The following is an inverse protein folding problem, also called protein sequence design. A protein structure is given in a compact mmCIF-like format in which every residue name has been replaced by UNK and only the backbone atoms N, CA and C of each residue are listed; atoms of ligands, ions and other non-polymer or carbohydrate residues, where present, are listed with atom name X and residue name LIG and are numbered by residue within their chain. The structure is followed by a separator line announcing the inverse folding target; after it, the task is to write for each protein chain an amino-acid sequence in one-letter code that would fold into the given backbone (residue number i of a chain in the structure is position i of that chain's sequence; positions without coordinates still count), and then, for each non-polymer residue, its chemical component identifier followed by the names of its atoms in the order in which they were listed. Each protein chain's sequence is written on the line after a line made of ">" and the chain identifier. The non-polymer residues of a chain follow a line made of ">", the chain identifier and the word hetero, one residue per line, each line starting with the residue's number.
data_IF_702772740966
#
_entry.id   IF_702772740966
#
_cell.length_a   1.000
_cell.length_b   1.000
_cell.length_c   1.000
_cell.angle_alpha   90.00
_cell.angle_beta   90.00
_cell.angle_gamma   90.00
#
_symmetry.space_group_name_H-M   'P 1'
#
loop_
_entity.id
_entity.type
_entity.pdbx_description
1 polymer ?
#
# COMPACT_ATOMS: atom_id res chain seq x y z
N UNK A 1 -15.03 -20.01 10.20
CA UNK A 1 -14.56 -19.42 11.13
C UNK A 1 -13.49 -17.93 10.50
N UNK A 2 -13.56 -16.53 11.61
CA UNK A 2 -13.33 -15.71 10.75
C UNK A 2 -12.25 -15.76 9.95
N UNK A 3 -11.15 -14.79 8.61
CA UNK A 3 -10.43 -14.96 8.64
C UNK A 3 -9.66 -14.09 8.95
N UNK A 4 -8.29 -14.52 9.28
CA UNK A 4 -7.07 -14.57 10.00
C UNK A 4 -6.06 -13.42 9.38
N UNK A 5 -5.76 -12.44 10.25
CA UNK A 5 -4.73 -11.34 8.90
C UNK A 5 -3.52 -12.21 8.16
N UNK A 6 -2.90 -12.96 8.53
CA UNK A 6 -1.93 -14.11 7.67
C UNK A 6 -2.68 -14.44 6.99
N UNK A 7 -4.03 -15.28 7.18
CA UNK A 7 -4.57 -16.29 6.04
C UNK A 7 -4.96 -15.21 4.80
N UNK A 8 -5.33 -13.77 4.90
CA UNK A 8 -5.80 -12.46 4.06
C UNK A 8 -4.12 -12.37 3.33
N UNK A 9 -3.04 -12.15 4.13
CA UNK A 9 -1.85 -12.20 3.65
C UNK A 9 -1.26 -13.03 2.66
N UNK A 10 -1.15 -13.98 3.23
CA UNK A 10 -0.35 -15.53 2.47
C UNK A 10 -1.51 -15.61 1.39
N UNK A 11 -2.62 -15.37 1.30
CA UNK A 11 -3.77 -15.77 0.14
C UNK A 11 -3.43 -14.39 -0.93
N UNK A 12 -3.30 -13.28 -0.50
CA UNK A 12 -2.64 -12.25 -1.40
C UNK A 12 -1.58 -12.51 -1.68
N UNK A 13 -0.41 -13.04 -1.14
CA UNK A 13 0.74 -13.04 -1.73
C UNK A 13 1.13 -14.30 -2.32
N UNK A 14 0.12 -15.76 -2.19
CA UNK A 14 0.19 -16.76 -3.29
C UNK A 14 -0.36 -16.18 -4.39
N UNK A 15 -1.32 -15.47 -4.85
CA UNK A 15 -2.44 -14.61 -5.50
C UNK A 15 -1.25 -14.25 -6.72
N UNK A 16 -0.04 -13.73 -6.05
CA UNK A 16 0.78 -12.39 -6.91
C UNK A 16 1.41 -13.30 -7.90
N UNK A 17 1.82 -12.99 -8.87
CA UNK A 17 1.56 -13.46 -9.82
C UNK A 17 3.98 -14.12 -9.76
N UNK A 18 4.38 -12.97 -9.54
CA UNK A 18 5.63 -13.44 -9.12
C UNK A 18 6.55 -13.86 -7.93
N UNK A 19 5.36 -14.45 -7.61
CA UNK A 19 5.69 -15.74 -5.97
C UNK A 19 5.33 -16.91 -5.51
N UNK A 20 6.30 -17.59 -7.04
CA UNK A 20 6.75 -18.92 -6.96
C UNK A 20 7.82 -19.28 -7.03
N UNK A 21 8.95 -18.15 -6.72
CA UNK A 21 10.22 -18.26 -6.50
C UNK A 21 10.79 -17.85 -5.06
N UNK A 22 10.11 -16.80 -3.92
CA UNK A 22 10.38 -16.92 -3.76
C UNK A 22 11.16 -17.41 -2.27
N UNK A 23 11.96 -17.91 -2.08
CA UNK A 23 12.64 -18.68 -1.19
C UNK A 23 13.75 -18.06 -0.07
N UNK A 24 13.52 -16.90 0.02
CA UNK A 24 14.30 -15.70 0.80
C UNK A 24 13.54 -14.80 1.66
N UNK A 25 12.22 -14.00 1.23
CA UNK A 25 12.21 -13.32 2.27
C UNK A 25 11.48 -13.41 3.42
N UNK A 26 10.75 -14.43 3.91
CA UNK A 26 10.72 -15.03 5.17
C UNK A 26 12.62 -15.19 5.61
N UNK A 27 13.30 -15.04 5.56
CA UNK A 27 14.62 -15.03 6.03
C UNK A 27 15.45 -14.02 6.21
N UNK A 28 15.15 -13.30 5.24
CA UNK A 28 15.55 -11.94 4.69
C UNK A 28 15.45 -11.26 6.22
N UNK A 29 16.30 -11.12 7.25
CA UNK A 29 16.60 -10.03 8.29
C UNK A 29 16.71 -8.77 7.49
N UNK A 30 17.54 -8.13 6.92
CA UNK A 30 17.26 -6.61 6.49
C UNK A 30 16.33 -6.35 6.19
N UNK A 31 15.67 -6.82 5.24
CA UNK A 31 14.38 -6.89 4.30
C UNK A 31 13.20 -6.64 5.39
N UNK A 32 13.13 -7.56 6.42
CA UNK A 32 12.26 -7.70 7.39
C UNK A 32 12.38 -6.56 8.59
N UNK A 33 13.58 -6.08 8.83
CA UNK A 33 14.01 -5.31 9.83
C UNK A 33 13.28 -3.59 8.53
N UNK A 34 13.68 -3.35 7.85
CA UNK A 34 13.50 -2.51 6.92
C UNK A 34 12.06 -2.40 6.53
N UNK A 35 11.44 -3.44 6.14
CA UNK A 35 9.48 -3.54 6.27
C UNK A 35 9.50 -2.99 7.72
N UNK A 36 9.24 -3.13 8.83
CA UNK A 36 9.07 -3.04 9.60
C UNK A 36 9.12 -1.83 10.23
N UNK A 37 10.08 -0.71 9.90
CA UNK A 37 9.98 0.24 9.81
C UNK A 37 9.08 1.60 8.99
N UNK A 38 9.16 0.57 7.96
CA UNK A 38 8.52 0.98 6.94
C UNK A 38 6.86 0.85 7.41
N UNK A 39 6.11 -0.43 8.03
CA UNK A 39 5.20 0.04 8.39
C UNK A 39 4.82 0.85 9.31
N UNK A 40 6.00 1.13 10.71
CA UNK A 40 5.82 1.95 11.70
C UNK A 40 5.65 3.59 11.16
N UNK A 41 6.50 3.79 9.74
CA UNK A 41 5.80 5.40 8.96
C UNK A 41 4.54 5.23 8.79
N UNK A 42 3.77 3.94 7.86
CA UNK A 42 2.51 4.25 7.74
C UNK A 42 1.35 4.07 8.69
N UNK A 43 1.96 3.94 9.74
CA UNK A 43 0.39 3.80 11.15
C UNK A 43 0.04 4.95 11.25
N UNK A 44 0.70 6.07 11.24
CA UNK A 44 0.26 7.43 11.65
C UNK A 44 -0.12 8.04 10.18
N UNK A 45 -0.16 7.71 9.14
CA UNK A 45 -0.57 8.56 8.27
C UNK A 45 -2.62 8.15 7.93
N UNK A 46 -2.72 9.25 8.13
CA UNK A 46 -4.56 9.12 8.59
C UNK A 46 -4.98 8.97 6.67
N UNK A 47 -4.37 9.12 5.89
CA UNK A 47 -5.00 9.20 4.38
C UNK A 47 -5.13 7.68 4.13
N UNK A 48 -4.70 6.89 4.86
CA UNK A 48 -4.90 5.41 4.84
C UNK A 48 -6.03 5.06 5.13
N UNK A 49 -7.03 5.59 6.42
CA UNK A 49 -7.53 5.13 7.25
C UNK A 49 -9.01 6.30 7.46
N UNK A 50 -8.24 7.88 6.63
CA UNK A 50 -9.82 8.61 7.05
C UNK A 50 -11.03 8.50 5.94
N UNK A 51 -11.74 9.16 6.48
CA UNK A 51 -13.30 8.84 5.58
C UNK A 51 -12.74 10.09 4.82
N UNK A 52 -13.51 9.80 3.68
CA UNK A 52 -13.14 11.30 2.78
C UNK A 52 -13.92 12.45 3.04
N UNK A 53 -14.95 12.49 4.10
CA UNK A 53 -15.18 13.98 4.60
C UNK A 53 -14.53 14.68 5.11
N UNK A 54 -13.61 13.66 6.15
CA UNK A 54 -12.33 14.45 6.99
C UNK A 54 -10.86 14.62 6.10
N UNK A 55 -11.16 14.53 4.61
CA UNK A 55 -9.94 14.86 4.11
C UNK A 55 -10.09 16.16 3.22
N UNK A 56 -8.94 17.11 3.20
CA UNK A 56 -8.75 17.96 2.01
C UNK A 56 -8.17 17.89 0.62
N UNK A 57 -7.83 18.26 -0.10
CA UNK A 57 -7.02 17.48 -1.15
C UNK A 57 -5.37 17.78 -1.25
N UNK A 58 -4.97 19.22 -0.46
CA UNK A 58 -4.13 19.43 0.15
C UNK A 58 -3.09 18.47 1.09
N UNK A 59 -3.87 18.17 1.93
CA UNK A 59 -3.13 16.79 3.03
C UNK A 59 -3.21 15.71 2.22
N UNK A 60 -4.20 15.35 1.46
CA UNK A 60 -4.07 14.01 0.91
C UNK A 60 -2.87 13.86 -0.39
N UNK A 61 -2.91 15.43 -1.17
CA UNK A 61 -1.36 14.87 -1.94
C UNK A 61 -0.04 15.52 -1.25
N UNK A 62 -0.46 15.96 0.34
CA UNK A 62 1.01 16.16 0.70
C UNK A 62 1.15 14.76 1.29
N UNK A 63 0.10 14.08 1.75
CA UNK A 63 0.75 12.25 2.49
C UNK A 63 0.89 11.76 1.73
N UNK A 64 -0.21 11.63 0.25
CA UNK A 64 0.40 10.59 -0.94
C UNK A 64 1.74 11.03 -1.03
N UNK A 65 2.28 11.58 -1.51
CA UNK A 65 3.37 12.69 -1.63
C UNK A 65 4.58 11.75 -1.10
N UNK A 66 4.53 11.84 0.69
CA UNK A 66 5.68 11.49 1.67
C UNK A 66 5.57 10.00 1.55
N UNK A 67 4.20 9.32 1.76
CA UNK A 67 4.05 7.71 1.32
C UNK A 67 4.89 7.36 -0.24
N UNK A 68 4.86 8.21 -1.52
CA UNK A 68 6.06 7.81 -2.31
C UNK A 68 7.15 8.02 -2.07
N UNK A 69 7.94 8.85 -1.42
CA UNK A 69 9.13 9.43 -0.89
C UNK A 69 9.79 7.72 -0.28
N UNK A 70 9.16 7.59 0.89
CA UNK A 70 8.98 7.01 1.45
C UNK A 70 9.50 5.03 0.89
N UNK A 71 8.24 4.65 0.06
CA UNK A 71 8.16 3.52 -0.95
C UNK A 71 9.36 3.35 -1.66
N UNK A 72 9.85 5.01 -2.62
CA UNK A 72 11.06 4.72 -3.28
C UNK A 72 12.60 4.43 -2.31
N UNK A 73 12.39 5.24 -0.96
CA UNK A 73 13.36 5.09 -0.30
C UNK A 73 13.53 3.40 0.23
N UNK A 74 12.59 2.68 0.45
CA UNK A 74 12.43 1.35 0.88
C UNK A 74 13.02 0.77 -0.19
N UNK A 75 12.34 0.74 -1.27
CA UNK A 75 12.87 0.32 -2.82
C UNK A 75 14.08 0.17 -2.84
N UNK A 76 14.93 0.85 -3.06
CA UNK A 76 16.18 1.65 -2.81
C UNK A 76 16.81 1.05 -1.62
N UNK A 77 16.83 0.79 -0.68
CA UNK A 77 17.71 -0.31 0.17
C UNK A 77 17.88 -1.35 -0.14
N UNK A 78 17.22 -2.15 -0.93
CA UNK A 78 17.48 -3.66 -1.34
C UNK A 78 17.32 -3.73 -2.75
N UNK A 79 18.48 -2.87 -3.65
CA UNK A 79 18.47 -3.15 -4.90
C UNK A 79 18.42 -4.08 -5.99
N UNK A 80 19.12 -5.13 -5.64
CA UNK A 80 19.06 -6.38 -6.14
C UNK A 80 17.72 -7.66 -5.81
N UNK A 81 16.86 -7.02 -4.79
CA UNK A 81 16.07 -7.52 -4.98
C UNK A 81 14.46 -7.67 -6.25
N UNK A 82 15.00 -8.14 -7.06
CA UNK A 82 14.33 -7.79 -8.65
C UNK A 82 12.61 -7.97 -8.27
N UNK A 83 12.06 -8.53 -7.19
CA UNK A 83 10.48 -9.07 -7.17
C UNK A 83 10.07 -7.25 -6.26
N UNK A 84 10.80 -7.47 -5.87
CA UNK A 84 10.73 -6.18 -4.61
C UNK A 84 10.52 -4.88 -5.53
N UNK A 85 11.67 -4.85 -6.21
CA UNK A 85 11.70 -3.87 -7.24
C UNK A 85 10.38 -3.67 -7.96
N UNK A 86 9.78 -5.10 -8.64
CA UNK A 86 8.67 -4.93 -9.23
C UNK A 86 7.48 -4.58 -8.49
N UNK A 87 7.09 -4.77 -7.44
CA UNK A 87 6.42 -4.97 -6.70
C UNK A 87 6.03 -3.34 -6.16
N UNK A 88 6.85 -2.27 -5.82
CA UNK A 88 6.89 -1.31 -5.25
C UNK A 88 7.22 -0.60 -6.34
N UNK A 89 7.49 -1.27 -7.60
CA UNK A 89 7.75 -0.12 -8.62
C UNK A 89 6.42 -0.04 -9.34
N UNK A 90 5.36 -0.96 -9.48
CA UNK A 90 3.83 -1.21 -9.77
C UNK A 90 3.11 0.33 -8.49
N UNK A 91 3.35 0.06 -7.09
CA UNK A 91 2.71 0.94 -6.55
C UNK A 91 3.27 2.45 -6.23
N UNK A 92 4.58 2.72 -7.05
CA UNK A 92 5.21 4.09 -7.38
C UNK A 92 4.29 4.30 -7.97
N UNK A 93 4.47 3.85 -9.44
CA UNK A 93 3.25 4.12 -10.59
C UNK A 93 2.10 4.35 -10.46
N UNK A 94 1.02 3.63 -9.51
CA UNK A 94 0.20 4.18 -9.03
C UNK A 94 -0.18 5.69 -7.99
N UNK A 95 1.08 5.66 -7.09
CA UNK A 95 1.05 6.68 -6.01
C UNK A 95 1.22 7.84 -7.26
N UNK A 96 2.08 7.82 -8.46
CA UNK A 96 2.20 9.02 -9.21
C UNK A 96 1.23 9.40 -10.26
N UNK A 97 0.57 8.47 -10.91
CA UNK A 97 -0.37 8.74 -11.53
C UNK A 97 -1.56 9.26 -10.49
N UNK A 98 -1.79 8.81 -9.23
CA UNK A 98 -2.88 9.43 -8.49
C UNK A 98 -2.81 11.22 -8.02
N UNK A 99 -1.42 11.40 -7.98
CA UNK A 99 -0.80 12.42 -7.51
C UNK A 99 -1.18 13.44 -9.11
N UNK A 100 -0.54 13.32 -9.96
CA UNK A 100 -0.63 13.99 -11.25
C UNK A 100 -2.31 14.28 -11.79
N UNK A 101 -3.14 12.91 -11.35
CA UNK A 101 -4.65 13.39 -11.54
C UNK A 101 -5.28 14.09 -10.41
N UNK A 102 -4.89 14.47 -9.26
CA UNK A 102 -5.49 15.29 -8.23
C UNK A 102 -5.13 16.56 -8.19
N UNK A 103 -4.37 16.98 -9.22
CA UNK A 103 -4.04 18.08 -9.77
C UNK A 103 -5.00 18.74 -10.68
N UNK A 104 -5.39 17.70 -11.36
CA UNK A 104 -6.65 17.65 -12.60
C UNK A 104 -7.97 18.24 -11.99
N UNK A 105 -8.20 17.44 -10.92
CA UNK A 105 -9.97 17.50 -10.23
C UNK A 105 -10.20 18.58 -10.13
N UNK A 106 -11.36 19.32 -10.25
CA UNK A 106 -12.32 20.69 -10.23
C UNK A 106 -13.19 20.49 -8.88
N UNK A 107 -12.65 21.68 -7.58
CA UNK A 107 -13.73 21.31 -7.18
C UNK A 107 -15.40 21.86 -7.37
N UNK A 108 -15.89 20.22 -8.28
CA UNK A 108 -17.07 19.92 -8.13
C UNK A 108 -17.75 18.70 -7.93
N UNK A 109 -18.90 18.44 -7.17
CA UNK A 109 -19.27 17.24 -6.59
C UNK A 109 -18.79 16.18 -7.53
N UNK A 110 -18.73 16.07 -9.00
CA UNK A 110 -18.51 15.29 -10.15
C UNK A 110 -16.37 15.27 -9.73
N UNK A 111 -15.95 15.82 -9.58
CA UNK A 111 -14.57 15.91 -9.69
C UNK A 111 -14.46 15.59 -8.04
N UNK A 112 -14.67 15.92 -7.05
CA UNK A 112 -14.77 15.59 -5.56
C UNK A 112 -15.28 13.55 -5.57
N UNK A 113 -15.59 13.46 -6.29
CA UNK A 113 -16.77 11.86 -6.70
C UNK A 113 -15.45 11.22 -7.85
N UNK A 114 -14.90 11.44 -8.49
CA UNK A 114 -13.49 11.65 -8.96
C UNK A 114 -12.06 11.17 -8.31
N UNK A 115 -11.91 11.82 -7.55
CA UNK A 115 -10.35 12.12 -5.91
C UNK A 115 -11.06 10.99 -5.18
N UNK A 116 -12.09 10.96 -4.66
CA UNK A 116 -12.57 9.82 -3.92
C UNK A 116 -12.22 8.50 -4.42
N UNK A 117 -12.66 8.20 -6.04
CA UNK A 117 -12.56 6.89 -6.44
C UNK A 117 -10.73 6.75 -6.57
N UNK A 118 -10.22 7.82 -7.39
CA UNK A 118 -8.65 7.69 -7.31
C UNK A 118 -8.07 7.23 -6.31
N UNK A 119 -8.65 8.24 -5.04
CA UNK A 119 -7.33 7.99 -3.31
C UNK A 119 -8.50 6.23 -3.18
N UNK A 120 -9.59 5.62 -3.36
CA UNK A 120 -9.92 4.49 -3.17
C UNK A 120 -9.18 3.08 -3.95
N UNK A 121 -8.46 4.11 -5.33
CA UNK A 121 -7.43 2.88 -6.36
C UNK A 121 -6.36 2.81 -5.61
N UNK A 122 -5.52 4.21 -4.93
CA UNK A 122 -4.50 4.38 -4.60
C UNK A 122 -4.35 3.43 -3.07
N UNK A 123 -5.28 3.40 -2.48
CA UNK A 123 -5.67 2.94 -0.86
C UNK A 123 -5.47 1.26 -0.86
N UNK A 124 -6.41 0.95 -2.34
CA UNK A 124 -6.36 -0.38 -2.58
C UNK A 124 -4.97 -1.27 -2.69
N UNK A 125 -4.04 -0.19 -3.98
CA UNK A 125 -2.99 -0.72 -4.55
C UNK A 125 -2.00 -0.90 -3.14
N UNK A 126 -2.28 0.00 -2.37
CA UNK A 126 -1.17 -0.33 -1.39
C UNK A 126 -1.71 -0.88 -0.45
N UNK A 127 -2.68 -1.07 -0.26
CA UNK A 127 -3.67 -2.42 0.79
C UNK A 127 -2.98 -4.00 0.61
N UNK A 128 -2.98 -4.09 -0.87
CA UNK A 128 -2.42 -5.10 -1.53
C UNK A 128 -1.19 -5.35 -1.44
N UNK A 129 -0.34 -4.10 -1.69
CA UNK A 129 1.00 -4.08 -1.69
C UNK A 129 1.62 -4.92 -0.26
N UNK A 130 1.22 -4.28 0.83
CA UNK A 130 1.00 -4.35 2.26
C UNK A 130 1.20 -5.79 2.54
N UNK A 131 -0.24 -6.44 1.99
CA UNK A 131 -0.44 -7.87 1.81
C UNK A 131 0.60 -8.97 1.69
N UNK A 132 1.17 -8.72 0.26
CA UNK A 132 1.89 -8.94 -0.36
C UNK A 132 2.85 -9.24 0.50
N UNK A 133 4.09 -7.99 0.88
CA UNK A 133 5.05 -7.71 1.95
C UNK A 133 5.20 -8.57 3.14
N UNK A 134 3.46 -8.60 4.06
CA UNK A 134 3.21 -9.09 5.27
C UNK A 134 2.91 -10.69 4.83
N UNK A 135 2.99 -11.12 4.12
CA UNK A 135 2.86 -12.46 3.49
C UNK A 135 3.76 -13.55 3.75
N UNK A 136 5.01 -12.22 2.68
CA UNK A 136 5.95 -13.06 2.00
C UNK A 136 7.33 -13.06 3.06
N UNK A 137 7.31 -11.96 3.93
CA UNK A 137 8.29 -11.44 5.10
C UNK A 137 7.87 -12.18 6.22
N UNK A 138 6.84 -12.55 6.71
CA UNK A 138 5.88 -12.65 7.66
C UNK A 138 5.77 -11.54 8.70
N UNK A 139 6.26 -10.91 8.57
CA UNK A 139 6.22 -9.19 9.48
C UNK A 139 4.54 -8.86 9.19
N UNK A 140 3.92 -8.17 10.63
CA UNK A 140 2.46 -8.08 10.25
C UNK A 140 2.45 -6.74 11.04
N UNK A 141 1.63 -5.66 10.69
CA UNK A 141 1.39 -4.41 11.40
C UNK A 141 0.49 -5.18 12.70
N UNK A 142 0.80 -5.01 14.03
CA UNK A 142 0.47 -5.36 15.15
C UNK A 142 -0.67 -4.96 16.00
N UNK A 143 -2.02 -5.11 15.44
CA UNK A 143 -3.65 -5.01 16.17
C UNK A 143 -4.09 -3.93 15.68
N UNK A 144 -3.38 -2.68 14.58
CA UNK A 144 -3.78 -1.62 14.62
C UNK A 144 -4.54 -0.87 13.54
N UNK A 145 -4.87 0.43 13.42
CA UNK A 145 -5.73 0.68 12.29
C UNK A 145 -5.21 0.24 10.65
N UNK A 146 -3.85 0.11 10.69
CA UNK A 146 -3.36 -0.53 9.90
C UNK A 146 -3.52 -1.71 8.75
N UNK A 147 -3.48 -2.34 10.20
CA UNK A 147 -4.06 -3.55 10.15
C UNK A 147 -5.28 -4.19 9.78
N UNK A 148 -6.26 -3.72 9.87
CA UNK A 148 -7.72 -3.74 9.78
C UNK A 148 -7.75 -3.03 7.93
N UNK A 149 -6.71 -1.52 8.16
CA UNK A 149 -7.07 -1.26 6.67
C UNK A 149 -6.70 -2.00 5.53
N UNK A 150 -5.63 -3.32 5.63
CA UNK A 150 -4.95 -4.09 4.98
C UNK A 150 -6.39 -5.20 4.68
N UNK A 151 -6.91 -5.70 5.62
CA UNK A 151 -8.02 -6.46 5.66
C UNK A 151 -8.96 -5.80 4.72
N UNK A 152 -9.29 -4.67 5.11
CA UNK A 152 -10.33 -4.00 4.20
C UNK A 152 -10.36 -3.81 2.98
N UNK A 153 -8.87 -3.84 2.69
CA UNK A 153 -8.74 -3.07 0.79
C UNK A 153 -8.09 -4.34 0.22
N UNK A 154 -7.05 -4.78 1.04
CA UNK A 154 -6.15 -5.58 -0.02
C UNK A 154 -6.95 -6.55 -0.62
N UNK A 155 -8.12 -6.94 -0.69
CA UNK A 155 -8.93 -7.98 -1.32
C UNK A 155 -9.90 -7.50 -2.34
N UNK A 156 -10.21 -5.32 -2.15
CA UNK A 156 -10.87 -5.05 -3.25
C UNK A 156 -10.62 -4.92 -4.57
N UNK A 157 -11.35 -5.07 -5.38
CA UNK A 157 -10.94 -4.14 -6.80
C UNK A 157 -10.64 -3.08 -7.10
N UNK A 158 -10.19 -2.57 -7.67
CA UNK A 158 -10.76 -1.13 -7.84
C UNK A 158 -11.83 -1.25 -9.86
N UNK A 159 -13.08 -1.22 -9.21
CA UNK A 159 -13.33 -1.43 -10.94
C UNK A 159 -12.54 0.14 -11.79
N UNK A 160 -12.01 -0.11 -12.95
CA UNK A 160 -11.30 0.43 -14.06
C UNK A 160 -12.69 1.06 -14.70
#
# INVERSE_FOLDING_TARGET
>A
MPATFFTVATFVANAWKFGKAVHGWATDQPLKRDFKKFLAHLEYRRVLYAEWQYESMPAVTHSLSDILQEVRRFRSNHPDNIELGILLGELIMCLQDGLDQFHQFQATTAGEMKAFKQLLKIRSELAQTLAILCGKTEVSPQGGDLEKFIMDMALVRPKT
#
